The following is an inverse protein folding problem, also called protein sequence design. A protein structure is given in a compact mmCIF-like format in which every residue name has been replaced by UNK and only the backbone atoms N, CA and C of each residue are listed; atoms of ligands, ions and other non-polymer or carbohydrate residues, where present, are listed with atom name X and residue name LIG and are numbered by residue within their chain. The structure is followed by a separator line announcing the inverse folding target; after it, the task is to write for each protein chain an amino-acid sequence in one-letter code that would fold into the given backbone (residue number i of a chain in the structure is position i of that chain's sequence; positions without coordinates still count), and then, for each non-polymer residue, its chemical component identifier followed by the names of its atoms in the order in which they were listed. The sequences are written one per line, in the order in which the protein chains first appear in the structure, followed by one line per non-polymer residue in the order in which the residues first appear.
data_IF_114932952963
#
_entry.id   IF_114932952963
#
_cell.length_a   1.000
_cell.length_b   1.000
_cell.length_c   1.000
_cell.angle_alpha   90.00
_cell.angle_beta   90.00
_cell.angle_gamma   90.00
#
_symmetry.space_group_name_H-M   'P 1'
#
loop_
_entity.id
_entity.type
_entity.pdbx_description
1 polymer ?
#
# COMPACT_ATOMS: atom_id res chain seq x y z
N UNK A 1 2.22 -3.27 21.27
CA UNK A 1 4.06 -3.15 20.95
C UNK A 1 4.87 -4.05 19.86
N UNK A 2 3.62 -4.77 18.90
CA UNK A 2 4.17 -5.20 17.56
C UNK A 2 4.73 -4.06 16.67
N UNK A 3 3.92 -2.85 16.91
CA UNK A 3 3.42 -1.91 15.67
C UNK A 3 4.74 -0.90 16.05
N UNK A 4 5.45 -0.82 16.69
CA UNK A 4 6.20 -0.25 16.81
C UNK A 4 7.73 -0.76 16.11
N UNK A 5 7.92 -2.52 15.90
CA UNK A 5 8.74 -2.79 15.03
C UNK A 5 9.36 -2.68 13.84
N UNK A 6 7.72 -2.85 12.85
CA UNK A 6 8.15 -2.46 11.97
C UNK A 6 8.01 -1.24 10.89
N UNK A 7 7.90 -0.37 11.77
CA UNK A 7 8.09 1.08 11.25
C UNK A 7 7.05 1.66 9.98
N UNK A 8 6.21 0.55 9.66
CA UNK A 8 5.73 0.95 8.73
C UNK A 8 4.56 2.07 8.32
N UNK A 9 5.44 2.77 7.16
CA UNK A 9 4.04 4.05 6.63
C UNK A 9 3.84 4.34 5.35
N UNK A 10 2.84 4.78 5.52
CA UNK A 10 2.20 5.36 4.29
C UNK A 10 1.71 6.32 3.90
N UNK A 11 2.10 7.51 3.21
CA UNK A 11 1.86 8.90 3.15
C UNK A 11 1.70 9.14 1.35
N UNK A 12 0.22 9.77 1.47
CA UNK A 12 -0.11 10.66 0.05
C UNK A 12 -0.07 11.92 0.52
N UNK A 13 0.49 12.46 0.16
CA UNK A 13 0.96 14.19 -0.18
C UNK A 13 0.25 14.63 -1.21
N UNK A 14 -0.22 15.53 -1.22
CA UNK A 14 -0.62 16.62 -1.78
C UNK A 14 0.15 17.88 -2.05
N UNK A 15 0.78 18.53 -2.67
CA UNK A 15 1.26 19.81 -2.63
C UNK A 15 0.98 20.51 -4.13
N UNK A 16 0.35 22.05 -3.11
CA UNK A 16 -0.16 23.15 -3.75
C UNK A 16 1.13 23.48 -4.67
N UNK A 17 0.59 24.63 -5.71
CA UNK A 17 1.69 25.11 -6.65
C UNK A 17 2.80 26.29 -5.15
N UNK A 18 3.97 25.96 -5.63
CA UNK A 18 4.89 26.60 -4.66
C UNK A 18 5.00 25.87 -3.03
N UNK A 19 4.24 25.00 -3.22
CA UNK A 19 4.17 23.92 -1.86
C UNK A 19 5.76 23.49 -1.23
N UNK A 20 5.81 23.39 0.04
CA UNK A 20 6.77 22.91 0.40
C UNK A 20 6.40 21.92 1.65
N UNK A 21 7.49 20.70 1.98
CA UNK A 21 6.99 19.64 2.62
C UNK A 21 8.13 18.95 3.50
N UNK A 22 8.36 19.14 4.93
CA UNK A 22 9.76 18.33 5.03
C UNK A 22 8.80 17.03 5.82
N UNK A 23 9.61 15.82 5.61
CA UNK A 23 9.34 14.48 6.39
C UNK A 23 10.34 14.30 6.87
N UNK A 24 10.32 14.39 8.49
CA UNK A 24 11.78 13.39 9.53
C UNK A 24 12.37 12.46 8.96
N UNK A 25 13.57 12.18 9.28
CA UNK A 25 14.08 10.65 9.01
C UNK A 25 13.13 9.96 9.86
N UNK A 26 13.00 8.47 9.36
CA UNK A 26 12.45 7.47 9.99
C UNK A 26 13.49 6.37 10.51
N UNK A 27 14.94 6.71 10.90
CA UNK A 27 15.59 5.85 11.19
C UNK A 27 16.25 4.74 10.59
N UNK A 28 17.52 3.90 10.87
CA UNK A 28 17.99 3.17 10.29
C UNK A 28 17.33 2.12 10.27
N UNK A 29 17.40 0.93 8.90
CA UNK A 29 17.09 -0.20 8.81
C UNK A 29 15.65 -0.35 8.54
N UNK A 30 15.10 1.29 7.94
CA UNK A 30 14.40 1.21 7.16
C UNK A 30 14.29 1.54 5.78
N UNK A 31 13.40 0.88 4.94
CA UNK A 31 13.36 1.15 3.44
C UNK A 31 12.37 2.57 3.62
N UNK A 32 12.98 3.21 2.50
CA UNK A 32 11.85 4.21 2.00
C UNK A 32 12.03 4.20 0.05
N UNK A 33 10.91 4.63 -0.20
CA UNK A 33 10.28 4.51 -1.70
C UNK A 33 9.49 6.03 -1.88
N UNK A 34 9.59 6.44 -2.32
CA UNK A 34 8.94 8.17 -2.65
C UNK A 34 8.73 7.70 -4.46
N UNK A 35 7.30 8.02 -4.53
CA UNK A 35 6.59 7.74 -5.97
C UNK A 35 6.24 9.18 -6.15
N UNK A 36 6.53 9.39 -7.52
CA UNK A 36 6.30 10.91 -7.80
C UNK A 36 5.02 10.44 -8.97
N UNK A 37 3.89 10.57 -8.82
CA UNK A 37 3.09 10.35 -10.00
C UNK A 37 2.09 11.06 -10.28
N UNK A 38 1.86 12.26 -9.96
CA UNK A 38 1.82 13.57 -10.69
C UNK A 38 2.02 14.96 -10.31
N UNK A 39 2.31 16.06 -11.31
CA UNK A 39 2.98 16.97 -11.13
C UNK A 39 4.32 17.21 -12.46
N UNK A 40 4.83 18.13 -12.47
CA UNK A 40 5.82 18.38 -13.19
C UNK A 40 7.00 18.86 -13.10
N UNK A 41 6.88 19.19 -12.00
CA UNK A 41 8.39 19.69 -11.59
C UNK A 41 7.92 20.34 -9.91
N UNK A 42 8.61 19.14 -9.58
CA UNK A 42 8.86 18.43 -7.81
C UNK A 42 10.43 18.48 -7.90
N UNK A 43 11.33 19.19 -6.56
CA UNK A 43 12.44 18.73 -5.80
C UNK A 43 12.45 18.19 -4.78
N UNK A 44 12.84 17.22 -4.42
CA UNK A 44 13.62 16.45 -3.59
C UNK A 44 14.61 16.87 -2.72
N UNK A 45 14.78 17.38 -1.47
CA UNK A 45 16.00 17.79 -1.07
C UNK A 45 17.45 18.44 -2.29
N UNK A 46 17.07 19.14 -3.10
CA UNK A 46 17.35 20.10 -3.83
C UNK A 46 17.76 19.07 -5.25
N UNK A 47 17.32 18.17 -5.18
CA UNK A 47 17.24 17.42 -6.87
C UNK A 47 15.78 16.92 -7.60
N UNK A 48 16.21 17.61 -8.68
CA UNK A 48 14.82 17.18 -9.65
C UNK A 48 14.51 15.73 -9.46
N UNK A 49 12.86 15.30 -9.37
CA UNK A 49 12.99 14.38 -9.68
C UNK A 49 12.24 14.26 -10.97
N UNK A 50 12.39 13.45 -11.91
CA UNK A 50 11.50 12.70 -13.02
C UNK A 50 10.24 12.45 -13.09
N UNK A 51 8.79 13.06 -13.93
CA UNK A 51 7.93 12.73 -13.44
C UNK A 51 7.80 11.13 -13.52
N UNK A 52 6.51 10.11 -12.72
CA UNK A 52 6.36 9.34 -13.01
C UNK A 52 7.68 7.90 -12.70
N UNK A 53 8.11 8.77 -11.71
CA UNK A 53 9.90 8.10 -11.12
C UNK A 53 9.43 7.70 -9.94
N UNK A 54 10.42 6.49 -9.23
CA UNK A 54 9.97 6.28 -7.76
C UNK A 54 11.67 6.28 -7.41
N UNK A 55 11.83 7.50 -6.67
CA UNK A 55 13.40 7.30 -5.87
C UNK A 55 13.15 6.25 -4.71
N UNK A 56 14.33 5.68 -3.68
CA UNK A 56 14.40 5.27 -3.02
C UNK A 56 15.69 6.26 -2.20
N UNK A 57 15.37 6.39 -1.10
CA UNK A 57 15.71 7.80 -0.38
C UNK A 57 16.36 7.18 0.81
N UNK A 58 17.57 7.68 1.49
CA UNK A 58 18.30 7.53 2.37
C UNK A 58 16.99 7.94 4.11
N UNK A 59 16.78 6.85 4.63
CA UNK A 59 15.68 6.80 5.44
C UNK A 59 15.87 7.37 6.64
N UNK A 60 17.46 7.66 7.03
CA UNK A 60 17.71 8.55 8.18
C UNK A 60 18.24 9.85 7.77
N UNK A 61 17.67 10.33 6.70
CA UNK A 61 18.00 11.85 6.46
C UNK A 61 16.63 12.51 6.19
N UNK A 62 16.36 13.60 6.68
CA UNK A 62 15.64 14.11 6.56
C UNK A 62 15.17 14.81 4.95
N UNK A 63 14.00 14.84 4.09
CA UNK A 63 13.39 14.79 3.19
C UNK A 63 12.82 15.94 3.13
N UNK A 64 13.53 17.25 2.05
CA UNK A 64 12.76 18.25 1.75
C UNK A 64 11.72 18.39 0.51
N UNK A 65 10.42 18.43 0.27
CA UNK A 65 9.96 18.59 -0.91
C UNK A 65 9.70 19.99 -0.88
N UNK A 66 9.81 20.63 -2.17
CA UNK A 66 9.65 21.89 -2.80
C UNK A 66 8.89 21.57 -3.94
N UNK A 67 7.76 21.99 -4.13
CA UNK A 67 6.87 22.03 -5.06
C UNK A 67 7.21 22.89 -6.20
N UNK A 68 6.85 23.00 -7.51
CA UNK A 68 6.76 23.99 -8.79
C UNK A 68 5.74 24.94 -8.66
N UNK A 69 5.04 24.97 -9.92
CA UNK A 69 3.64 26.12 -9.75
C UNK A 69 2.78 25.16 -10.25
N UNK A 70 2.81 23.88 -10.65
CA UNK A 70 1.34 23.36 -10.18
C UNK A 70 1.28 22.57 -9.57
N UNK A 71 0.36 21.69 -9.00
CA UNK A 71 0.04 20.27 -8.15
C UNK A 71 0.95 18.94 -8.36
N UNK A 72 1.30 18.94 -7.18
CA UNK A 72 2.25 17.62 -7.19
C UNK A 72 1.54 16.48 -6.41
N UNK A 73 1.30 15.11 -6.49
CA UNK A 73 1.38 14.12 -5.70
C UNK A 73 2.61 12.90 -5.80
N UNK A 74 2.54 12.99 -4.31
CA UNK A 74 3.74 11.71 -4.12
C UNK A 74 2.88 10.88 -2.88
N UNK A 75 3.21 9.61 -3.62
CA UNK A 75 2.87 8.78 -2.27
C UNK A 75 4.51 8.24 -2.01
N UNK A 76 4.39 7.77 -0.69
CA UNK A 76 5.62 7.53 0.16
C UNK A 76 5.30 6.34 0.74
N UNK A 77 5.89 5.26 0.61
CA UNK A 77 5.98 3.87 1.36
C UNK A 77 7.37 4.01 2.20
N UNK A 78 7.14 3.22 3.31
CA UNK A 78 8.60 2.67 4.16
C UNK A 78 8.06 1.58 5.05
N UNK A 79 9.14 0.97 5.57
CA UNK A 79 9.06 -0.29 6.60
C UNK A 79 9.83 -1.01 6.92
N UNK A 80 10.49 -1.45 8.01
CA UNK A 80 11.17 -2.21 7.85
C UNK A 80 11.66 -3.52 7.20
N UNK A 81 12.50 -3.99 6.77
CA UNK A 81 12.01 -5.31 6.13
C UNK A 81 11.87 -6.51 7.11
N UNK A 82 11.15 -7.44 6.71
CA UNK A 82 10.74 -8.43 7.58
C UNK A 82 12.04 -9.83 8.06
N UNK A 83 12.85 -9.35 7.00
CA UNK A 83 13.98 -10.36 6.96
C UNK A 83 13.65 -11.60 6.77
N UNK A 84 12.35 -12.23 6.77
CA UNK A 84 12.36 -13.66 6.91
C UNK A 84 12.23 -14.50 5.25
N UNK A 85 12.66 -16.03 4.69
CA UNK A 85 12.78 -16.58 3.91
C UNK A 85 11.18 -16.30 2.94
N UNK A 86 11.68 -15.99 1.43
CA UNK A 86 10.24 -16.10 0.80
C UNK A 86 10.24 -17.26 -0.23
N UNK A 87 9.57 -17.88 -0.32
CA UNK A 87 8.64 -18.85 -1.25
C UNK A 87 7.59 -18.30 -2.27
N UNK A 88 7.69 -18.43 -3.38
CA UNK A 88 6.25 -17.87 -4.16
C UNK A 88 6.11 -19.41 -4.90
N UNK A 89 4.69 -19.79 -4.92
CA UNK A 89 4.29 -20.30 -5.89
C UNK A 89 2.97 -20.65 -6.65
N UNK A 90 2.35 -19.69 -7.64
CA UNK A 90 1.64 -19.46 -8.02
C UNK A 90 0.53 -18.23 -7.51
N UNK A 91 -0.36 -18.50 -6.49
CA UNK A 91 -0.69 -17.15 -5.75
C UNK A 91 -0.35 -17.29 -4.42
N UNK A 92 0.23 -18.07 -4.22
CA UNK A 92 0.41 -18.60 -2.70
C UNK A 92 2.07 -17.72 -2.68
N UNK A 93 2.69 -16.96 -1.03
CA UNK A 93 3.82 -16.67 -1.13
C UNK A 93 3.85 -17.28 0.85
N UNK A 94 4.38 -18.24 1.05
CA UNK A 94 5.47 -18.33 2.25
C UNK A 94 7.26 -18.08 2.50
N UNK A 95 7.41 -18.65 3.96
CA UNK A 95 8.55 -18.79 4.44
C UNK A 95 9.28 -19.74 3.66
N UNK A 96 8.46 -21.17 3.76
CA UNK A 96 8.90 -22.39 3.01
C UNK A 96 8.12 -23.15 2.07
N UNK A 97 8.89 -23.86 1.19
CA UNK A 97 7.79 -24.83 0.17
C UNK A 97 7.20 -25.52 0.89
N UNK A 98 7.41 -26.27 2.39
CA UNK A 98 6.75 -27.17 2.68
C UNK A 98 5.16 -26.32 3.14
N UNK A 99 5.25 -25.13 3.76
CA UNK A 99 4.26 -24.17 3.51
C UNK A 99 3.39 -24.53 2.50
N UNK A 100 4.29 -23.80 1.81
CA UNK A 100 3.08 -23.60 -0.33
C UNK A 100 2.54 -25.07 -0.43
N UNK A 101 2.65 -26.13 0.08
CA UNK A 101 1.89 -27.21 -0.30
C UNK A 101 0.90 -27.49 0.95
N UNK A 102 1.62 -27.02 2.14
CA UNK A 102 0.10 -27.11 3.04
C UNK A 102 -0.84 -26.25 3.08
N UNK A 103 -0.72 -24.99 2.23
CA UNK A 103 -1.41 -23.73 1.59
C UNK A 103 -2.22 -24.58 0.21
N UNK A 104 -1.71 -24.93 -0.44
CA UNK A 104 -2.68 -25.56 -1.75
C UNK A 104 -3.23 -26.62 -1.22
N UNK A 105 -2.65 -27.84 -0.03
CA UNK A 105 -3.43 -29.07 0.65
C UNK A 105 -4.83 -28.14 1.32
N UNK A 106 -4.73 -27.45 1.89
CA UNK A 106 -5.67 -26.50 2.50
C UNK A 106 -6.54 -26.31 1.99
N UNK A 107 -6.16 -25.01 0.51
CA UNK A 107 -7.09 -24.67 -0.91
C UNK A 107 -8.01 -25.74 -1.44
N UNK A 108 -7.12 -26.94 -2.18
CA UNK A 108 -8.31 -28.35 -2.28
C UNK A 108 -8.87 -29.22 -1.59
N UNK A 109 -9.47 -28.18 0.01
CA UNK A 109 -9.85 -28.89 0.96
C UNK A 109 -11.05 -28.47 1.44
N UNK A 110 -10.91 -26.81 1.37
CA UNK A 110 -11.41 -25.60 2.07
C UNK A 110 -11.91 -24.79 1.11
N UNK A 111 -11.61 -24.75 -0.05
CA UNK A 111 -11.18 -23.52 -1.07
C UNK A 111 -11.53 -22.26 -0.28
N UNK A 112 -10.84 -22.37 0.64
CA UNK A 112 -10.78 -20.99 1.72
C UNK A 112 -12.19 -19.98 1.89
N UNK A 113 -13.09 -21.48 2.28
CA UNK A 113 -14.71 -21.17 2.61
C UNK A 113 -15.42 -20.80 1.51
N UNK A 114 -15.16 -20.91 -0.03
CA UNK A 114 -15.78 -20.93 -1.50
C UNK A 114 -16.00 -19.40 -1.22
N UNK A 115 -16.66 -19.69 -2.67
CA UNK A 115 -17.48 -18.90 -3.05
C UNK A 115 -19.33 -18.61 -2.08
N UNK A 116 -20.13 -18.24 -1.54
CA UNK A 116 -21.15 -18.48 -0.80
C UNK A 116 -22.51 -17.68 -1.59
N UNK A 117 -22.30 -16.98 -2.07
CA UNK A 117 -22.93 -16.03 -3.56
C UNK A 117 -23.57 -16.61 -4.78
N UNK A 118 -24.83 -16.52 -5.01
CA UNK A 118 -25.28 -17.06 -6.29
C UNK A 118 -24.51 -16.94 -7.35
N UNK A 119 -23.84 -15.74 -7.57
CA UNK A 119 -23.23 -14.94 -8.68
C UNK A 119 -21.92 -14.40 -8.57
N UNK A 120 -20.90 -14.57 -9.10
CA UNK A 120 -19.54 -14.41 -9.48
C UNK A 120 -19.40 -13.12 -9.82
N UNK A 121 -19.65 -12.14 -10.25
CA UNK A 121 -20.42 -10.93 -10.55
C UNK A 121 -21.40 -10.42 -9.27
N UNK A 122 -20.49 -9.57 -8.06
CA UNK A 122 -21.20 -9.37 -7.47
C UNK A 122 -21.72 -7.57 -7.58
N UNK A 123 -22.62 -7.22 -8.89
CA UNK A 123 -22.54 -5.97 -9.36
C UNK A 123 -23.65 -5.40 -8.99
N UNK A 124 -23.93 -4.11 -7.90
CA UNK A 124 -24.71 -3.23 -7.65
C UNK A 124 -25.52 -2.04 -8.25
N UNK A 125 -26.64 -1.75 -8.18
CA UNK A 125 -26.81 -0.47 -8.63
C UNK A 125 -26.01 0.74 -8.46
N UNK A 126 -26.20 1.81 -9.36
CA UNK A 126 -25.08 3.33 -8.83
C UNK A 126 -25.60 3.75 -7.66
N UNK A 127 -26.86 3.87 -7.80
CA UNK A 127 -27.89 4.12 -6.53
C UNK A 127 -27.49 3.71 -5.31
N UNK A 128 -27.23 2.42 -5.53
CA UNK A 128 -27.06 1.55 -4.15
C UNK A 128 -26.37 2.17 -2.75
N UNK A 129 -26.77 2.72 -1.55
CA UNK A 129 -25.77 3.29 -0.92
C UNK A 129 -24.56 2.43 -0.46
N UNK A 130 -23.97 2.60 0.57
CA UNK A 130 -22.82 1.98 1.14
C UNK A 130 -23.34 0.44 1.55
N UNK A 131 -23.24 -0.69 1.78
CA UNK A 131 -24.14 -1.87 2.44
C UNK A 131 -22.69 -2.65 2.45
N UNK A 132 -22.97 -4.10 3.16
CA UNK A 132 -22.52 -5.03 2.98
C UNK A 132 -23.71 -6.39 2.90
N UNK A 133 -23.43 -6.86 2.27
CA UNK A 133 -24.11 -8.39 1.73
C UNK A 133 -23.06 -9.84 2.62
N UNK A 134 -23.78 -10.22 3.92
CA UNK A 134 -22.98 -11.54 4.59
C UNK A 134 -23.44 -12.69 3.69
N UNK A 135 -22.42 -13.97 3.84
CA UNK A 135 -22.81 -14.85 3.14
C UNK A 135 -24.18 -15.48 3.83
N UNK A 136 -24.53 -15.71 4.96
CA UNK A 136 -25.59 -15.75 5.80
C UNK A 136 -26.95 -14.93 4.71
N UNK A 137 -27.18 -14.16 4.02
CA UNK A 137 -28.03 -13.10 3.71
C UNK A 137 -28.13 -12.21 4.39
N UNK A 138 -27.50 -11.78 5.74
CA UNK A 138 -27.37 -10.58 6.56
C UNK A 138 -27.00 -9.27 5.34
N UNK A 139 -28.09 -8.39 5.33
CA UNK A 139 -27.72 -7.11 4.50
C UNK A 139 -27.04 -5.83 5.65
N UNK A 140 -26.18 -5.45 5.96
CA UNK A 140 -26.14 -4.09 6.79
C UNK A 140 -25.78 -2.94 6.31
N UNK A 141 -26.82 -2.12 6.23
CA UNK A 141 -26.53 -0.96 5.16
C UNK A 141 -26.01 0.35 6.20
N UNK A 142 -24.78 1.22 5.85
CA UNK A 142 -23.94 2.21 6.47
C UNK A 142 -25.55 3.32 6.34
N UNK A 143 -26.14 3.56 7.51
CA UNK A 143 -27.01 5.32 7.50
C UNK A 143 -25.77 6.32 6.94
N UNK A 144 -26.38 7.66 6.36
CA UNK A 144 -25.74 8.25 5.77
C UNK A 144 -25.65 9.67 6.70
#
# INVERSE_FOLDING_TARGET
AAEELNSVGIFNIKLEPGGTFELTPAGEGINRTVYYYEGNNLMLTGEKIPHYHSVTVDPTEKLVFENGDEVSKVLILQGRPIDEPVVQHGPFVMNTREEIQEAFDDYNKTQFGGWPWEKYDQVHDRESSRFALHADGTKEVKGG
#
